data_IF_521443872665
#
_entry.id   IF_521443872665
#
_cell.length_a   1.000
_cell.length_b   1.000
_cell.length_c   1.000
_cell.angle_alpha   90.00
_cell.angle_beta   90.00
_cell.angle_gamma   90.00
#
_symmetry.space_group_name_H-M   'P 1'
#
loop_
_entity.id
_entity.type
_entity.pdbx_description
1 polymer ?
#
# COMPACT_ATOMS: atom_id res chain seq x y z
N UNK A 1 37.48 43.92 5.91
CA UNK A 1 36.85 42.65 4.90
C UNK A 1 36.37 41.63 5.90
N UNK A 2 35.17 41.15 5.65
CA UNK A 2 34.54 40.49 6.65
C UNK A 2 35.18 38.77 7.52
N UNK A 3 35.95 38.90 8.85
CA UNK A 3 35.65 37.19 9.40
C UNK A 3 34.76 37.17 10.23
N UNK A 4 33.35 37.54 9.67
CA UNK A 4 31.90 37.54 10.09
C UNK A 4 31.32 36.52 9.47
N UNK A 5 31.46 36.18 7.82
CA UNK A 5 31.24 35.46 6.91
C UNK A 5 31.64 34.22 7.35
N UNK A 6 32.96 33.78 7.35
CA UNK A 6 33.32 32.03 7.79
C UNK A 6 32.48 31.43 8.21
N UNK A 7 32.12 32.01 9.43
CA UNK A 7 31.33 30.88 10.53
C UNK A 7 29.90 30.94 10.13
N UNK A 8 29.18 32.03 9.34
CA UNK A 8 27.91 31.44 8.83
C UNK A 8 28.04 30.54 7.86
N UNK A 9 28.82 30.77 6.79
CA UNK A 9 29.07 29.26 5.46
C UNK A 9 29.10 27.97 6.30
N UNK A 10 29.85 27.93 7.40
CA UNK A 10 30.12 26.68 8.10
C UNK A 10 28.37 26.13 8.47
N UNK A 11 27.39 26.83 9.05
CA UNK A 11 26.39 26.62 9.81
C UNK A 11 25.60 26.28 8.49
N UNK A 12 25.28 26.76 7.46
CA UNK A 12 25.04 26.05 6.26
C UNK A 12 25.25 24.68 5.98
N UNK A 13 24.26 23.82 6.32
CA UNK A 13 24.46 22.11 5.87
C UNK A 13 24.98 21.76 4.28
N UNK A 14 26.11 21.55 3.58
CA UNK A 14 26.36 21.14 2.42
C UNK A 14 25.08 20.12 2.07
N UNK A 15 25.58 20.36 0.86
CA UNK A 15 23.87 19.94 -0.22
C UNK A 15 24.25 18.12 0.19
N UNK A 16 25.36 17.59 0.54
CA UNK A 16 25.49 16.49 0.93
C UNK A 16 25.03 15.96 2.16
N UNK A 17 25.16 16.81 2.95
CA UNK A 17 24.85 16.74 4.69
C UNK A 17 23.29 16.82 4.64
N UNK A 18 22.46 17.55 3.62
CA UNK A 18 21.17 17.92 4.15
C UNK A 18 20.75 16.58 3.30
N UNK A 19 21.32 15.51 1.80
CA UNK A 19 20.55 14.75 1.89
C UNK A 19 20.95 13.51 2.18
N UNK A 20 21.74 13.38 3.22
CA UNK A 20 22.06 12.46 4.09
C UNK A 20 21.02 12.44 5.51
N UNK A 21 21.06 14.34 6.10
CA UNK A 21 19.87 13.80 6.68
C UNK A 21 18.12 13.38 6.57
N UNK A 22 18.42 13.64 4.74
CA UNK A 22 17.07 13.23 4.47
C UNK A 22 16.48 11.54 4.62
N UNK A 23 18.34 10.92 4.11
CA UNK A 23 18.49 9.86 3.73
C UNK A 23 18.72 9.17 5.68
N UNK A 24 19.02 9.79 6.49
CA UNK A 24 18.36 9.02 7.68
C UNK A 24 17.06 9.23 8.00
N UNK A 25 16.16 10.25 7.71
CA UNK A 25 14.57 10.64 8.54
C UNK A 25 14.15 9.31 7.52
N UNK A 26 14.38 9.74 6.67
CA UNK A 26 13.43 8.73 5.33
C UNK A 26 14.03 6.90 5.45
N UNK A 27 14.87 6.08 6.02
CA UNK A 27 15.09 5.32 6.26
C UNK A 27 14.74 4.97 7.82
N UNK A 28 14.42 5.74 8.66
CA UNK A 28 13.74 5.59 9.67
C UNK A 28 12.62 5.37 9.83
N UNK A 29 11.52 6.08 8.63
CA UNK A 29 10.25 5.94 8.36
C UNK A 29 10.10 4.68 7.82
N UNK A 30 10.78 4.68 6.61
CA UNK A 30 11.10 3.24 6.07
C UNK A 30 11.43 1.64 6.62
N UNK A 31 11.83 1.69 7.77
CA UNK A 31 12.20 0.85 8.87
C UNK A 31 11.02 -0.17 9.24
N UNK A 32 9.79 0.63 9.05
CA UNK A 32 8.63 -0.17 9.58
C UNK A 32 8.07 -1.02 8.44
N UNK A 33 8.80 -0.36 7.37
CA UNK A 33 8.67 -2.15 5.93
C UNK A 33 9.66 -3.34 6.70
N UNK A 34 9.92 -3.48 7.43
CA UNK A 34 10.86 -4.14 7.95
C UNK A 34 9.68 -5.08 8.98
N UNK A 35 9.22 -4.70 9.29
CA UNK A 35 7.31 -5.80 10.26
C UNK A 35 6.62 -6.07 9.04
N UNK A 36 6.64 -5.44 7.74
CA UNK A 36 6.23 -6.24 6.31
C UNK A 36 6.50 -7.47 6.11
N UNK A 37 7.73 -8.18 6.61
CA UNK A 37 8.20 -9.24 6.91
C UNK A 37 7.19 -10.11 7.65
N UNK A 38 6.81 -9.59 8.63
CA UNK A 38 6.00 -10.28 9.37
C UNK A 38 4.70 -10.43 9.05
N UNK A 39 4.48 -9.54 8.29
CA UNK A 39 3.11 -9.86 7.42
C UNK A 39 3.26 -10.84 6.96
N UNK A 40 4.35 -10.60 5.30
CA UNK A 40 4.34 -12.17 4.48
C UNK A 40 4.30 -13.44 5.44
N UNK A 41 5.57 -13.43 6.39
CA UNK A 41 5.42 -14.49 7.25
C UNK A 41 4.00 -14.71 7.73
N UNK A 42 3.19 -13.97 8.51
CA UNK A 42 1.97 -14.33 8.63
C UNK A 42 0.79 -15.13 7.79
N UNK A 43 1.07 -14.31 6.30
CA UNK A 43 0.55 -14.92 5.28
C UNK A 43 0.94 -16.17 5.00
N UNK A 44 2.40 -16.71 4.85
CA UNK A 44 2.69 -17.70 5.11
C UNK A 44 2.33 -18.77 5.57
N UNK A 45 2.30 -18.39 6.93
CA UNK A 45 2.25 -19.60 8.10
C UNK A 45 0.43 -20.35 8.30
N UNK A 46 0.05 -18.87 8.25
CA UNK A 46 -1.19 -18.97 7.93
C UNK A 46 -2.39 -19.31 7.00
N UNK A 47 -1.29 -19.27 5.82
CA UNK A 47 -1.96 -19.52 4.68
C UNK A 47 -1.50 -20.79 3.88
N UNK A 48 0.24 -21.26 3.94
CA UNK A 48 0.43 -22.03 3.61
C UNK A 48 -0.11 -23.58 5.04
N UNK A 49 -0.13 -22.77 5.88
CA UNK A 49 0.24 -24.16 7.04
C UNK A 49 -1.44 -24.50 7.29
N UNK A 50 -2.28 -23.74 6.63
CA UNK A 50 -3.56 -24.06 6.21
C UNK A 50 -3.25 -25.32 5.04
N UNK A 51 -2.88 -25.15 3.79
CA UNK A 51 -2.72 -25.90 3.03
C UNK A 51 -1.65 -26.95 3.45
N UNK A 52 -1.23 -27.00 4.09
CA UNK A 52 0.13 -28.21 4.75
C UNK A 52 -0.62 -29.73 5.81
N UNK A 53 -1.39 -28.87 6.33
CA UNK A 53 -2.10 -29.93 7.46
C UNK A 53 -2.86 -30.88 7.09
N UNK A 54 -3.36 -30.75 5.38
CA UNK A 54 -3.83 -31.98 4.65
C UNK A 54 -2.83 -32.11 3.75
N UNK A 55 -3.28 -33.19 3.35
CA UNK A 55 -2.75 -34.12 1.92
C UNK A 55 -2.65 -33.47 1.16
N UNK A 56 -1.27 -32.60 0.44
CA UNK A 56 -0.86 -31.50 -0.34
C UNK A 56 -1.87 -31.42 -1.70
N UNK A 57 -2.99 -32.36 -1.71
CA UNK A 57 -3.54 -32.73 -3.10
C UNK A 57 -5.02 -32.33 -2.62
N UNK A 58 -5.31 -32.49 -1.30
CA UNK A 58 -7.04 -32.24 -0.96
C UNK A 58 -7.20 -30.95 -0.53
N UNK A 59 -6.57 -30.50 0.01
CA UNK A 59 -6.58 -28.72 0.77
C UNK A 59 -6.59 -27.71 -0.54
N UNK A 60 -5.25 -27.78 -0.85
CA UNK A 60 -4.88 -26.81 -1.91
C UNK A 60 -6.21 -26.52 -2.94
N UNK A 61 -6.12 -27.86 -3.69
CA UNK A 61 -7.77 -27.67 -4.29
C UNK A 61 -8.79 -28.03 -3.41
N UNK A 62 -8.96 -27.41 -2.95
CA UNK A 62 -10.14 -27.27 -1.71
C UNK A 62 -10.71 -26.08 -1.63
N UNK A 63 -10.16 -25.25 -1.07
CA UNK A 63 -9.97 -23.36 -0.75
C UNK A 63 -8.88 -22.69 -1.30
N UNK A 64 -7.80 -23.03 -1.57
CA UNK A 64 -6.09 -22.05 -1.42
C UNK A 64 -6.45 -21.32 -2.28
N UNK A 65 -7.32 -21.38 -3.77
CA UNK A 65 -7.79 -20.92 -4.93
C UNK A 65 -8.30 -19.53 -4.50
N UNK A 66 -9.39 -19.64 -3.78
CA UNK A 66 -10.10 -18.73 -3.33
C UNK A 66 -9.60 -17.34 -2.47
N UNK A 67 -8.89 -18.14 -1.46
CA UNK A 67 -8.38 -17.39 -0.50
C UNK A 67 -7.07 -16.27 -1.09
N UNK A 68 -6.20 -17.51 -2.14
CA UNK A 68 -4.89 -16.54 -2.65
C UNK A 68 -5.91 -15.81 -3.80
N UNK A 69 -6.62 -16.15 -4.25
CA UNK A 69 -7.73 -14.76 -5.26
C UNK A 69 -8.40 -13.67 -4.39
N UNK A 70 -7.85 -13.58 -3.21
CA UNK A 70 -8.47 -12.35 -2.47
C UNK A 70 -7.37 -11.58 -2.04
N UNK A 71 -6.64 -12.36 -1.54
CA UNK A 71 -5.51 -11.85 -0.51
C UNK A 71 -4.87 -10.62 -1.09
N UNK A 72 -4.20 -10.72 -1.71
CA UNK A 72 -3.16 -9.67 -2.68
C UNK A 72 -3.72 -8.50 -3.52
N UNK A 73 -5.28 -8.35 -3.50
CA UNK A 73 -5.80 -7.04 -3.70
C UNK A 73 -6.15 -6.34 -2.01
N UNK A 74 -6.23 -7.32 -1.60
CA UNK A 74 -6.83 -6.67 0.08
C UNK A 74 -5.59 -5.98 0.57
N UNK A 75 -4.44 -6.60 0.41
CA UNK A 75 -2.72 -6.15 0.83
C UNK A 75 -3.04 -4.54 0.17
N UNK A 76 -2.83 -4.91 -1.48
CA UNK A 76 -2.75 -3.68 -2.19
C UNK A 76 -4.00 -2.51 -1.93
N UNK A 77 -4.55 -2.52 -1.02
CA UNK A 77 -5.79 -1.97 -0.81
C UNK A 77 -5.36 -0.86 0.55
N UNK A 78 -4.89 0.13 0.51
CA UNK A 78 -4.78 1.07 1.79
C UNK A 78 -6.43 1.03 2.18
N UNK A 79 -7.24 0.74 1.76
CA UNK A 79 -8.73 1.28 2.19
C UNK A 79 -9.24 2.80 2.27
N UNK A 80 -8.72 3.67 1.44
CA UNK A 80 -8.43 5.04 1.53
C UNK A 80 -7.36 6.04 2.46
N UNK A 81 -6.77 5.03 2.98
CA UNK A 81 -5.53 5.55 3.92
C UNK A 81 -4.36 6.42 3.57
N UNK A 82 -3.93 6.21 2.08
CA UNK A 82 -3.14 7.24 1.52
C UNK A 82 -3.60 8.17 0.79
N UNK A 83 -5.13 8.33 0.58
CA UNK A 83 -5.82 10.01 0.11
C UNK A 83 -5.76 10.56 1.73
N UNK A 84 -6.01 10.08 2.95
CA UNK A 84 -6.39 10.53 3.77
C UNK A 84 -4.84 11.15 4.92
N UNK A 85 -3.49 10.18 4.59
CA UNK A 85 -2.47 10.40 5.20
C UNK A 85 -2.05 11.52 4.03
N UNK A 86 -1.84 11.69 2.99
CA UNK A 86 -1.21 12.60 1.92
C UNK A 86 -1.90 14.14 2.16
N UNK A 87 -3.54 14.00 2.48
CA UNK A 87 -4.07 14.88 2.69
C UNK A 87 -3.87 15.49 3.87
N UNK A 88 -3.45 15.05 4.73
CA UNK A 88 -3.45 15.29 6.27
C UNK A 88 -2.35 15.74 6.39
N UNK A 89 -0.68 15.43 5.84
CA UNK A 89 0.34 16.15 5.53
C UNK A 89 0.24 17.77 5.14
N UNK A 90 -0.65 17.64 3.73
CA UNK A 90 -0.27 18.98 3.36
C UNK A 90 -1.35 19.40 4.26
N UNK A 91 -2.56 19.14 4.28
CA UNK A 91 -3.72 20.11 5.58
C UNK A 91 -2.24 20.32 6.92
N UNK A 92 -1.96 20.34 7.14
CA UNK A 92 -0.88 20.44 8.60
C UNK A 92 -0.73 21.31 8.39
N UNK A 93 0.51 21.58 7.07
CA UNK A 93 1.43 22.12 6.81
C UNK A 93 0.95 23.72 6.30
N UNK A 94 -0.21 23.50 5.48
CA UNK A 94 -1.21 24.88 5.50
C UNK A 94 -1.95 25.41 6.37
N UNK A 95 -1.96 24.84 7.59
CA UNK A 95 -2.63 25.47 9.00
C UNK A 95 -4.14 24.65 8.47
N UNK A 96 -4.69 24.35 7.56
CA UNK A 96 -6.25 23.98 7.67
C UNK A 96 -6.72 22.31 8.14
N UNK A 97 -6.10 21.64 8.59
CA UNK A 97 -6.02 21.19 9.66
C UNK A 97 -5.12 21.13 11.26
N UNK A 98 -5.84 21.44 11.87
CA UNK A 98 -4.94 21.29 13.57
C UNK A 98 -4.86 19.87 14.30
N UNK A 99 -3.11 20.16 14.82
CA UNK A 99 -2.46 18.80 15.25
C UNK A 99 -3.26 18.18 16.87
N UNK A 100 -4.48 18.18 16.52
CA UNK A 100 -5.65 17.48 17.50
C UNK A 100 -6.55 16.81 16.71
N UNK A 101 -6.79 15.58 17.71
CA UNK A 101 -8.04 14.69 17.55
C UNK A 101 -9.51 15.18 17.73
N UNK A 102 -9.65 15.81 19.14
CA UNK A 102 -10.56 16.37 18.75
C UNK A 102 -10.73 17.89 18.88
N UNK A 103 -12.14 17.77 18.43
CA UNK A 103 -12.52 19.32 18.23
C UNK A 103 -11.41 20.45 16.86
N UNK A 104 -11.63 19.02 16.30
CA UNK A 104 -10.46 19.77 15.02
C UNK A 104 -11.83 20.19 13.99
N UNK A 105 -10.85 20.75 12.40
CA UNK A 105 -11.36 21.28 11.13
C UNK A 105 -12.45 20.34 10.96
N UNK A 106 -13.54 21.67 10.19
CA UNK A 106 -14.46 20.83 9.40
C UNK A 106 -13.84 20.02 8.13
N UNK A 107 -12.85 20.54 7.64
CA UNK A 107 -11.85 19.98 6.55
C UNK A 107 -11.62 18.47 6.73
N UNK A 108 -10.77 18.42 8.86
CA UNK A 108 -10.44 17.12 8.88
C UNK A 108 -11.57 16.08 9.11
N UNK A 109 -12.95 16.32 9.19
CA UNK A 109 -13.51 15.93 9.75
C UNK A 109 -14.27 15.16 7.98
N UNK A 110 -14.72 16.04 7.12
CA UNK A 110 -14.43 15.96 6.03
C UNK A 110 -13.85 14.13 5.39
N UNK A 111 -12.59 14.91 5.69
CA UNK A 111 -11.24 13.41 5.04
C UNK A 111 -11.77 12.52 5.64
N UNK A 112 -12.12 12.36 7.01
CA UNK A 112 -12.15 11.76 7.42
C UNK A 112 -13.83 10.41 7.08
N UNK A 113 -14.80 11.23 6.57
CA UNK A 113 -15.75 10.82 5.97
C UNK A 113 -15.31 10.48 4.44
N UNK A 114 -14.59 10.78 3.82
CA UNK A 114 -14.08 10.81 2.31
C UNK A 114 -13.23 9.14 2.72
N UNK A 115 -12.16 9.30 3.61
CA UNK A 115 -11.76 8.00 3.84
C UNK A 115 -12.48 7.05 3.94
N UNK A 116 -13.44 7.01 4.78
CA UNK A 116 -14.53 6.15 4.94
C UNK A 116 -15.08 5.15 4.42
N UNK A 117 -15.10 6.04 3.35
CA UNK A 117 -16.40 5.96 2.42
C UNK A 117 -15.40 5.08 0.98
N UNK A 118 -13.95 5.86 0.71
CA UNK A 118 -13.28 5.34 -0.23
C UNK A 118 -12.56 3.70 -0.08
N UNK A 119 -12.71 3.38 1.42
CA UNK A 119 -12.25 2.01 1.98
C UNK A 119 -13.82 1.17 2.05
N UNK A 120 -15.10 1.72 2.27
CA UNK A 120 -16.36 1.23 1.77
C UNK A 120 -16.17 0.51 0.16
N UNK A 121 -15.86 1.52 -0.40
CA UNK A 121 -15.64 1.18 -2.21
C UNK A 121 -14.86 0.32 -2.56
N UNK A 122 -13.39 0.54 -1.96
CA UNK A 122 -12.60 -0.43 -2.47
C UNK A 122 -12.73 -1.92 -1.72
N UNK A 123 -13.24 -2.10 -0.75
CA UNK A 123 -13.53 -3.46 -0.62
C UNK A 123 -14.90 -3.81 -1.37
N UNK A 124 -15.97 -3.10 -2.10
CA UNK A 124 -16.56 -3.75 -3.01
C UNK A 124 -16.07 -3.57 -4.05
N UNK A 125 -15.64 -2.67 -4.34
CA UNK A 125 -14.58 -3.15 -5.84
C UNK A 125 -13.63 -4.30 -5.98
N UNK A 126 -13.16 -4.64 -4.80
CA UNK A 126 -12.27 -5.82 -4.72
C UNK A 126 -12.86 -7.21 -4.84
N UNK A 127 -14.50 -6.97 -4.06
CA UNK A 127 -15.32 -8.12 -4.22
C UNK A 127 -15.39 -8.40 -5.49
N UNK A 128 -16.05 -7.31 -6.52
CA UNK A 128 -16.41 -7.37 -7.80
C UNK A 128 -15.38 -7.95 -8.85
N UNK A 129 -13.91 -7.29 -8.61
CA UNK A 129 -12.68 -7.79 -9.19
C UNK A 129 -12.55 -9.09 -9.35
N UNK A 130 -12.85 -9.35 -7.37
CA UNK A 130 -12.18 -11.02 -7.24
C UNK A 130 -13.53 -12.12 -7.92
N UNK A 131 -14.55 -12.01 -7.81
CA UNK A 131 -15.72 -12.37 -8.16
C UNK A 131 -15.64 -12.95 -9.91
N UNK A 132 -15.57 -11.55 -10.06
CA UNK A 132 -15.43 -11.62 -11.71
C UNK A 132 -13.79 -12.71 -12.76
N UNK A 133 -12.88 -12.39 -11.70
CA UNK A 133 -11.90 -13.46 -11.78
C UNK A 133 -12.36 -14.89 -11.62
N UNK A 134 -12.84 -14.98 -10.23
CA UNK A 134 -13.23 -16.52 -9.88
C UNK A 134 -13.87 -17.18 -10.89
N UNK A 135 -14.86 -16.61 -11.78
CA UNK A 135 -15.44 -16.72 -12.84
C UNK A 135 -14.61 -17.46 -13.99
N UNK A 136 -14.26 -16.33 -14.15
CA UNK A 136 -13.04 -16.71 -15.71
C UNK A 136 -12.13 -17.64 -15.69
N UNK A 137 -11.40 -17.54 -14.31
CA UNK A 137 -9.87 -17.92 -14.08
C UNK A 137 -10.10 -19.38 -13.21
N UNK A 138 -11.15 -19.44 -12.75
CA UNK A 138 -10.68 -20.73 -11.31
C UNK A 138 -11.55 -22.73 -12.05
N UNK A 139 -12.55 -21.89 -13.13
CA UNK A 139 -12.65 -23.06 -14.26
C UNK A 139 -13.91 -24.06 -13.44
N UNK A 140 -13.70 -25.06 -13.51
CA UNK A 140 -14.59 -26.06 -12.74
C UNK A 140 -14.40 -25.36 -10.64
N UNK A 141 -13.25 -25.08 -10.55
CA UNK A 141 -12.83 -24.68 -9.30
C UNK A 141 -13.50 -23.27 -8.76
N UNK A 142 -14.38 -22.51 -9.45
CA UNK A 142 -14.97 -21.30 -9.47
C UNK A 142 -16.57 -21.99 -7.95
N UNK A 143 -16.20 -20.45 -7.37
CA UNK A 143 -17.37 -20.32 -6.30
C UNK A 143 -18.50 -19.56 -6.62
N UNK A 144 -19.42 -19.87 -7.23
CA UNK A 144 -20.67 -19.27 -7.84
C UNK A 144 -21.77 -18.67 -7.29
N UNK A 145 -21.22 -18.46 -5.96
CA UNK A 145 -22.12 -17.90 -4.92
C UNK A 145 -21.24 -16.31 -4.87
N UNK A 146 -21.69 -15.20 -5.38
CA UNK A 146 -21.47 -14.06 -4.97
C UNK A 146 -21.06 -13.67 -3.45
N UNK A 147 -21.76 -13.85 -2.12
CA UNK A 147 -21.40 -13.80 -0.83
C UNK A 147 -20.46 -13.56 -0.46
N UNK A 148 -19.27 -14.66 -0.42
CA UNK A 148 -18.04 -14.58 -0.03
C UNK A 148 -17.36 -13.12 -0.70
N UNK A 149 -17.40 -12.94 -1.95
CA UNK A 149 -16.64 -12.02 -2.55
C UNK A 149 -17.17 -10.29 -2.14
N UNK A 150 -18.29 -10.17 -1.55
CA UNK A 150 -18.87 -9.56 -0.96
C UNK A 150 -18.29 -9.35 0.79
N UNK A 151 -18.93 -10.33 1.19
CA UNK A 151 -17.86 -10.14 2.70
C UNK A 151 -17.35 -10.07 3.08
N UNK A 152 -16.47 -10.87 2.34
CA UNK A 152 -14.87 -10.95 3.20
C UNK A 152 -13.90 -9.65 3.25
N UNK A 153 -13.92 -9.22 1.79
CA UNK A 153 -13.52 -8.16 1.44
C UNK A 153 -13.76 -6.94 2.09
N UNK A 154 -15.09 -6.55 2.23
CA UNK A 154 -16.40 -5.44 3.01
C UNK A 154 -15.68 -5.37 4.75
N UNK A 155 -16.16 -6.99 5.12
CA UNK A 155 -15.31 -6.57 6.45
C UNK A 155 -14.01 -6.11 6.79
N UNK A 156 -13.29 -6.77 5.97
CA UNK A 156 -11.73 -6.77 6.39
C UNK A 156 -11.42 -5.66 6.28
N UNK A 157 -11.69 -4.92 4.92
CA UNK A 157 -11.08 -3.50 4.71
C UNK A 157 -11.93 -2.37 5.73
N UNK A 158 -13.44 -2.10 6.29
CA UNK A 158 -13.83 -1.60 6.80
C UNK A 158 -13.57 -2.08 8.31
N UNK A 159 -13.14 -2.78 9.05
CA UNK A 159 -12.23 -2.79 10.63
C UNK A 159 -10.65 -2.21 10.14
N UNK A 160 -10.38 -2.03 8.93
CA UNK A 160 -8.78 -1.69 8.75
C UNK A 160 -8.86 -0.45 8.26
N UNK A 161 -9.64 -0.05 8.10
CA UNK A 161 -9.54 1.59 7.58
C UNK A 161 -10.42 2.41 8.29
N UNK A 162 -11.44 1.76 9.40
CA UNK A 162 -11.59 2.45 10.65
C UNK A 162 -10.55 2.49 12.01
N UNK A 163 -9.45 1.77 11.96
CA UNK A 163 -8.69 1.56 13.24
C UNK A 163 -7.33 2.47 12.37
N UNK A 164 -7.16 2.39 11.02
CA UNK A 164 -6.25 2.75 10.71
C UNK A 164 -6.06 4.10 10.28
N UNK A 165 -7.56 4.85 10.30
CA UNK A 165 -7.83 6.22 10.22
C UNK A 165 -7.21 7.15 11.30
N UNK A 166 -8.00 6.01 12.42
CA UNK A 166 -7.23 6.79 13.78
C UNK A 166 -6.09 6.85 13.81
N UNK A 167 -5.40 5.70 14.05
CA UNK A 167 -3.91 5.42 14.22
C UNK A 167 -3.01 6.76 13.05
N UNK A 168 -3.54 7.12 11.67
CA UNK A 168 -2.82 7.59 10.68
C UNK A 168 -3.02 9.33 11.20
N UNK A 169 -4.48 9.29 12.11
CA UNK A 169 -4.27 11.02 12.42
C UNK A 169 -3.71 11.30 13.70
N UNK A 170 -3.79 10.00 14.20
CA UNK A 170 -2.52 10.68 16.05
C UNK A 170 -1.24 10.58 15.50
N UNK A 171 -0.71 9.58 14.85
CA UNK A 171 0.99 9.32 14.06
C UNK A 171 1.00 11.07 13.58
N UNK A 172 0.31 11.63 12.42
CA UNK A 172 0.55 13.11 11.88
C UNK A 172 0.50 13.76 12.69
N UNK A 173 -0.49 14.15 13.37
CA UNK A 173 -0.27 15.01 14.82
C UNK A 173 0.62 15.01 15.72
N UNK A 174 1.45 13.65 16.15
CA UNK A 174 2.28 13.55 16.95
C UNK A 174 3.69 13.50 16.44
N UNK A 175 4.15 13.24 15.25
CA UNK A 175 4.93 13.76 14.06
C UNK A 175 5.58 15.29 13.87
N UNK A 176 3.84 15.88 13.62
CA UNK A 176 3.67 17.49 13.28
C UNK A 176 4.18 18.13 14.78
N UNK A 177 3.76 17.44 15.67
CA UNK A 177 3.85 18.26 17.03
C UNK A 177 5.50 17.75 17.46
N UNK A 178 5.86 16.66 16.80
CA UNK A 178 7.69 17.12 16.88
C UNK A 178 8.37 17.32 16.35
N UNK A 179 8.26 18.33 15.43
CA UNK A 179 8.94 19.02 14.42
C UNK A 179 9.02 18.39 12.78
N UNK A 180 8.88 17.21 12.91
CA UNK A 180 9.17 16.13 11.93
C UNK A 180 7.80 16.49 11.09
N UNK A 181 8.42 16.54 9.85
CA UNK A 181 7.98 15.93 8.48
C UNK A 181 6.54 15.05 8.53
N UNK A 182 5.49 15.19 8.49
CA UNK A 182 4.17 14.10 8.24
C UNK A 182 4.34 13.42 6.78
N UNK A 183 4.49 14.14 5.96
CA UNK A 183 4.90 14.15 4.83
C UNK A 183 5.64 12.61 4.49
N UNK A 184 6.87 12.83 5.42
CA UNK A 184 7.93 11.43 5.31
C UNK A 184 7.59 10.13 6.08
N UNK A 185 7.13 10.41 7.01
CA UNK A 185 6.77 9.53 8.08
C UNK A 185 5.82 8.72 8.25
N UNK A 186 4.52 9.64 8.17
CA UNK A 186 2.90 8.97 8.10
C UNK A 186 2.32 7.35 6.95
N UNK A 187 2.80 7.74 5.79
CA UNK A 187 2.56 7.23 5.14
C UNK A 187 3.25 6.04 5.14
N UNK A 188 4.72 5.52 4.91
CA UNK A 188 5.24 4.38 5.30
C UNK A 188 4.94 3.38 6.63
N UNK A 189 4.72 4.67 7.61
CA UNK A 189 3.92 3.92 8.77
C UNK A 189 2.44 3.04 8.53
N UNK A 190 2.03 4.05 7.56
CA UNK A 190 0.38 3.55 7.93
C UNK A 190 0.42 2.70 6.50
N UNK A 191 1.20 2.34 5.69
CA UNK A 191 1.15 1.16 4.29
C UNK A 191 1.44 0.12 5.54
N UNK A 192 2.75 -0.13 5.88
CA UNK A 192 3.03 -1.62 7.20
C UNK A 192 1.91 -1.71 7.93
N UNK A 193 1.04 -0.48 9.18
CA UNK A 193 -0.19 -1.05 10.04
C UNK A 193 -1.00 -1.51 9.45
N UNK A 194 -1.35 -0.85 7.84
CA UNK A 194 -2.83 -1.30 7.26
C UNK A 194 -2.39 -2.84 6.76
N UNK A 195 -1.05 -3.11 6.05
CA UNK A 195 -0.78 -4.32 5.75
C UNK A 195 -1.34 -5.27 6.85
N UNK A 196 -0.99 -5.50 8.15
CA UNK A 196 -0.84 -6.28 9.28
C UNK A 196 -2.64 -6.37 9.24
N UNK A 197 -3.29 -5.08 9.64
CA UNK A 197 -4.57 -5.33 10.23
C UNK A 197 -5.24 -5.73 9.18
N UNK A 198 -5.30 -5.58 7.82
CA UNK A 198 -6.12 -6.09 6.76
C UNK A 198 -5.39 -7.96 6.86
N UNK A 199 -4.11 -7.96 6.74
CA UNK A 199 -3.82 -9.56 7.01
C UNK A 199 -4.51 -9.83 7.98
N UNK A 200 -4.52 -9.28 9.57
CA UNK A 200 -5.06 -9.80 10.83
C UNK A 200 -6.56 -10.02 10.58
N UNK A 201 -7.74 -9.06 9.96
CA UNK A 201 -8.60 -9.21 9.54
C UNK A 201 -9.35 -10.41 8.42
N UNK A 202 -8.70 -9.97 7.53
CA UNK A 202 -8.93 -11.55 6.51
C UNK A 202 -8.29 -12.74 7.17
N UNK A 203 -7.44 -13.47 7.73
CA UNK A 203 -7.22 -14.26 8.39
C UNK A 203 -7.87 -14.63 9.54
N UNK A 204 -8.99 -13.64 10.28
CA UNK A 204 -9.72 -13.81 11.18
C UNK A 204 -10.99 -14.48 10.52
N UNK A 205 -11.30 -13.78 9.41
CA UNK A 205 -12.74 -13.92 8.65
C UNK A 205 -12.72 -15.17 7.84
N UNK A 206 -11.42 -15.43 7.50
CA UNK A 206 -11.06 -17.21 6.73
C UNK A 206 -10.97 -18.28 8.07
N UNK A 207 -10.48 -17.67 9.70
CA UNK A 207 -11.03 -18.96 10.30
C UNK A 207 -12.55 -19.37 10.84
N UNK A 208 -13.05 -18.24 10.49
CA UNK A 208 -14.59 -17.88 11.48
C UNK A 208 -15.49 -18.42 10.56
N UNK A 209 -15.51 -18.10 9.15
CA UNK A 209 -15.85 -19.04 7.89
C UNK A 209 -15.72 -20.21 7.46
N UNK A 210 -14.61 -20.49 7.42
CA UNK A 210 -14.13 -21.83 7.44
C UNK A 210 -14.36 -22.27 5.44
N UNK A 211 -13.84 -21.66 4.79
CA UNK A 211 -14.05 -21.78 3.38
C UNK A 211 -14.26 -22.97 2.94
N UNK A 212 -13.48 -23.70 3.72
CA UNK A 212 -12.89 -25.07 3.20
C UNK A 212 -14.09 -26.49 3.68
N UNK A 213 -15.01 -25.90 3.88
CA UNK A 213 -16.19 -26.19 4.02
C UNK A 213 -17.13 -26.27 3.05
N UNK A 214 -16.75 -25.03 2.12
CA UNK A 214 -17.76 -24.82 0.68
C UNK A 214 -17.35 -26.14 -0.26
N UNK A 215 -16.60 -26.49 -0.34
CA UNK A 215 -16.16 -27.57 -1.32
C UNK A 215 -16.67 -28.77 -0.87
N UNK A 216 -17.74 -29.59 -2.15
CA UNK A 216 -17.93 -31.28 -1.52
C UNK A 216 -17.92 -31.63 -3.10
N UNK A 217 -18.39 -32.51 -3.69
CA UNK A 217 -18.00 -33.92 -4.50
C UNK A 217 -18.39 -33.02 -5.88
N UNK A 218 -19.06 -31.99 -5.75
CA UNK A 218 -19.68 -31.37 -7.12
C UNK A 218 -18.68 -30.25 -7.17
N UNK A 219 -18.05 -30.03 -6.69
CA UNK A 219 -17.64 -28.55 -6.69
C UNK A 219 -17.65 -27.52 -5.24
N UNK A 220 -17.40 -26.13 -5.57
CA UNK A 220 -18.11 -25.32 -4.10
C UNK A 220 -19.30 -24.28 -4.30
N UNK A 221 -20.08 -25.56 -3.93
CA UNK A 221 -21.95 -25.21 -3.77
C UNK A 221 -22.39 -25.24 -2.48
N UNK A 222 -21.82 -25.27 -1.42
CA UNK A 222 -22.19 -25.12 0.08
C UNK A 222 -21.59 -24.24 0.83
N UNK A 223 -21.87 -23.06 0.60
CA UNK A 223 -21.31 -21.79 1.20
C UNK A 223 -22.32 -22.18 2.79
N UNK A 224 -21.89 -22.09 3.71
CA UNK A 224 -22.08 -22.03 5.01
C UNK A 224 -22.96 -20.56 5.99
N UNK A 225 -23.77 -21.54 6.51
CA UNK A 225 -24.64 -20.24 6.93
C UNK A 225 -24.35 -19.23 8.16
N UNK A 226 -22.87 -19.42 8.07
CA UNK A 226 -22.41 -18.42 8.85
C UNK A 226 -21.49 -17.14 7.89
N UNK A 227 -21.71 -17.80 6.86
CA UNK A 227 -21.41 -16.37 5.83
C UNK A 227 -22.59 -15.51 5.66
N UNK A 228 -23.68 -16.40 5.57
CA UNK A 228 -24.94 -15.47 4.95
C UNK A 228 -25.35 -14.72 6.48
N UNK A 229 -25.02 -14.65 7.83
CA UNK A 229 -25.10 -14.14 8.86
C UNK A 229 -24.59 -12.66 8.61
N UNK A 230 -22.83 -13.51 8.52
CA UNK A 230 -21.76 -12.25 8.65
C UNK A 230 -22.29 -10.91 7.29
N UNK A 231 -23.24 -11.74 6.23
CA UNK A 231 -23.57 -9.96 5.45
C UNK A 231 -24.55 -8.75 6.23
N UNK A 232 -25.25 -9.91 7.75
CA UNK A 232 -25.95 -8.70 8.38
C UNK A 232 -24.88 -7.35 8.61
N UNK A 233 -23.92 -7.39 9.39
CA UNK A 233 -22.55 -6.40 9.53
C UNK A 233 -22.36 -5.32 8.36
N UNK A 234 -22.28 -6.38 7.38
CA UNK A 234 -22.10 -5.77 5.76
C UNK A 234 -23.36 -4.78 5.47
N UNK A 235 -24.20 -5.30 5.65
CA UNK A 235 -25.41 -4.25 4.77
C UNK A 235 -25.59 -3.49 5.69
N UNK A 236 -25.47 -3.41 7.37
CA UNK A 236 -25.57 -2.44 8.54
C UNK A 236 -24.09 -1.35 7.87
N UNK A 237 -23.13 -1.74 7.27
CA UNK A 237 -22.02 -0.78 7.46
C UNK A 237 -22.17 0.00 6.17
N UNK A 238 -23.01 -0.90 5.18
CA UNK A 238 -23.13 -0.22 3.90
C UNK A 238 -24.14 1.03 4.04
N UNK A 239 -25.64 0.59 5.06
CA UNK A 239 -26.54 1.54 5.51
C UNK A 239 -25.44 2.63 5.80
N UNK A 240 -24.63 2.67 6.79
CA UNK A 240 -23.97 3.95 7.69
C UNK A 240 -23.49 4.73 6.85
N UNK A 241 -22.89 4.14 5.81
CA UNK A 241 -21.65 4.58 4.55
C UNK A 241 -23.16 5.39 3.78
N UNK A 242 -23.96 4.63 3.42
CA UNK A 242 -25.36 5.27 2.71
C UNK A 242 -25.69 6.63 3.03
N UNK A 243 -25.94 6.77 4.47
CA UNK A 243 -26.55 7.43 5.53
C UNK A 243 -25.45 8.74 5.18
N UNK A 244 -23.69 8.65 6.03
CA UNK A 244 -22.61 8.99 5.46
C UNK A 244 -22.54 9.88 3.95
N UNK A 245 -22.52 9.31 3.04
CA UNK A 245 -22.46 9.71 1.47
C UNK A 245 -24.30 10.70 1.65
N UNK A 246 -25.20 10.47 2.09
CA UNK A 246 -26.14 11.65 1.80
C UNK A 246 -25.83 12.94 2.34
N UNK A 247 -25.63 12.78 3.89
CA UNK A 247 -25.18 14.11 4.83
C UNK A 247 -24.04 14.60 4.33
N UNK A 248 -23.07 14.18 3.56
CA UNK A 248 -22.16 15.01 2.93
C UNK A 248 -21.95 15.37 1.14
N UNK A 249 -23.42 14.66 0.70
CA UNK A 249 -23.80 14.32 -0.41
C UNK A 249 -23.50 16.16 -0.97
N UNK A 250 -23.68 17.73 -0.15
CA UNK A 250 -23.73 18.68 -0.56
C UNK A 250 -22.22 19.50 -0.27
N UNK A 251 -21.41 18.75 0.22
CA UNK A 251 -20.23 19.71 0.49
C UNK A 251 -19.01 19.16 -0.90
N UNK A 252 -18.98 20.50 -0.95
CA UNK A 252 -17.74 20.32 -2.09
C UNK A 252 -16.39 19.64 -1.95
N UNK A 253 -15.85 19.86 -0.95
CA UNK A 253 -14.49 18.86 -0.41
C UNK A 253 -14.89 17.89 -0.76
N UNK A 254 -15.90 16.70 0.16
CA UNK A 254 -15.83 15.49 0.13
C UNK A 254 -16.09 14.90 -1.50
N UNK A 255 -17.32 15.89 -2.16
CA UNK A 255 -17.22 15.53 -3.83
C UNK A 255 -16.06 15.58 -4.16
N UNK A 256 -15.26 16.30 -4.17
CA UNK A 256 -13.67 16.39 -4.66
C UNK A 256 -13.14 15.28 -4.60
N UNK A 257 -12.57 14.77 -3.20
CA UNK A 257 -12.30 13.98 -2.70
C UNK A 257 -12.76 12.62 -3.79
N UNK A 258 -14.15 12.19 -3.57
CA UNK A 258 -14.18 11.24 -4.18
C UNK A 258 -14.62 11.10 -5.71
N UNK A 259 -14.78 12.01 -6.26
CA UNK A 259 -14.64 12.39 -7.97
C UNK A 259 -13.29 11.73 -8.57
N UNK A 260 -12.09 12.30 -7.61
CA UNK A 260 -10.87 12.06 -8.04
C UNK A 260 -10.33 10.89 -7.74
N UNK A 261 -10.74 10.00 -6.58
CA UNK A 261 -10.03 9.17 -6.09
C UNK A 261 -10.94 7.96 -6.36
N UNK A 262 -12.28 7.99 -6.39
CA UNK A 262 -13.02 6.73 -6.74
C UNK A 262 -12.30 6.34 -8.17
N UNK A 263 -12.54 6.60 -9.26
CA UNK A 263 -12.01 6.25 -10.75
C UNK A 263 -10.87 5.92 -10.84
N UNK A 264 -9.73 6.76 -10.02
CA UNK A 264 -8.57 5.84 -9.64
C UNK A 264 -7.97 4.90 -9.67
N UNK A 265 -8.78 4.97 -7.81
CA UNK A 265 -8.51 3.42 -7.17
C UNK A 265 -9.54 2.22 -7.89
N UNK A 266 -10.22 2.88 -8.93
CA UNK A 266 -11.01 1.28 -9.51
C UNK A 266 -9.95 0.76 -10.77
N UNK A 267 -9.15 1.73 -11.61
CA UNK A 267 -8.19 1.36 -12.04
C UNK A 267 -6.93 0.60 -11.23
N UNK A 268 -6.40 1.18 -9.90
CA UNK A 268 -5.29 0.62 -9.41
C UNK A 268 -5.53 -0.46 -9.02
N UNK A 269 -6.90 -0.55 -8.39
CA UNK A 269 -7.40 -1.50 -7.69
C UNK A 269 -7.39 -3.06 -8.76
N UNK A 270 -7.68 -2.80 -9.95
CA UNK A 270 -7.57 -3.45 -11.43
C UNK A 270 -6.56 -3.71 -11.59
N UNK A 271 -5.55 -2.91 -11.53
CA UNK A 271 -4.05 -3.45 -11.66
C UNK A 271 -3.97 -4.41 -11.16
N UNK A 272 -3.50 -4.10 -9.54
CA UNK A 272 -3.42 -4.60 -8.16
C UNK A 272 -4.12 -6.50 -8.86
N UNK A 273 -4.88 -6.18 -8.78
CA UNK A 273 -5.59 -7.91 -9.05
C UNK A 273 -5.03 -8.56 -9.81
N UNK A 274 -5.01 -8.28 -11.16
CA UNK A 274 -3.86 -8.52 -12.48
C UNK A 274 -2.23 -8.87 -11.97
N UNK A 275 -1.87 -7.80 -11.40
CA UNK A 275 -0.44 -7.92 -10.85
C UNK A 275 0.03 -9.60 -10.29
N UNK A 276 -0.89 -10.01 -9.46
CA UNK A 276 -0.74 -11.27 -8.77
C UNK A 276 -0.65 -12.65 -9.79
N UNK A 277 -1.51 -12.49 -11.01
CA UNK A 277 -1.20 -13.35 -12.06
C UNK A 277 0.19 -12.89 -12.64
N UNK A 278 0.52 -12.26 -12.41
CA UNK A 278 2.37 -12.34 -13.12
C UNK A 278 3.41 -12.16 -12.27
N UNK A 279 3.27 -12.19 -11.08
CA UNK A 279 3.74 -13.27 -9.88
C UNK A 279 3.71 -14.30 -9.76
N UNK A 280 2.53 -14.83 -10.01
CA UNK A 280 2.29 -16.28 -10.23
C UNK A 280 3.26 -17.14 -11.45
N UNK A 281 4.33 -16.01 -12.73
CA UNK A 281 4.85 -16.69 -13.82
C UNK A 281 5.99 -16.79 -12.94
N UNK A 282 6.54 -16.41 -11.31
CA UNK A 282 7.60 -16.47 -10.71
C UNK A 282 7.55 -17.28 -9.81
N UNK A 283 6.40 -18.10 -9.69
CA UNK A 283 6.49 -19.50 -8.52
C UNK A 283 7.12 -19.99 -8.41
N UNK A 284 7.95 -20.58 -9.33
CA UNK A 284 8.91 -21.81 -9.57
C UNK A 284 10.31 -21.11 -8.42
N UNK A 285 10.59 -20.14 -9.08
CA UNK A 285 11.99 -19.14 -8.47
C UNK A 285 11.62 -18.91 -7.16
N UNK A 286 10.39 -18.68 -6.93
CA UNK A 286 9.98 -18.15 -4.86
C UNK A 286 9.80 -19.40 -3.82
N UNK A 287 9.80 -20.45 -4.93
CA UNK A 287 9.65 -22.10 -4.00
C UNK A 287 10.88 -22.29 -3.89
N UNK A 288 11.51 -22.03 -4.77
CA UNK A 288 13.33 -22.56 -5.04
C UNK A 288 13.93 -21.77 -4.11
N UNK A 289 13.73 -20.37 -4.09
CA UNK A 289 14.83 -19.60 -3.70
C UNK A 289 14.01 -18.48 -2.42
N UNK A 290 13.72 -19.83 -1.39
CA UNK A 290 12.79 -19.64 -0.02
C UNK A 290 13.19 -17.76 0.02
N UNK A 291 14.52 -17.21 0.31
CA UNK A 291 15.04 -15.78 0.96
C UNK A 291 14.21 -15.07 0.35
N UNK A 292 13.86 -14.96 -1.60
CA UNK A 292 13.29 -14.40 -2.20
C UNK A 292 11.98 -14.44 -1.87
N UNK A 293 10.99 -15.27 -1.82
CA UNK A 293 9.81 -15.25 -1.06
C UNK A 293 9.65 -14.66 0.05
N UNK A 294 10.71 -14.54 1.28
CA UNK A 294 10.48 -13.98 2.47
C UNK A 294 10.30 -12.45 2.41
N UNK A 295 11.33 -11.94 1.27
CA UNK A 295 11.11 -10.51 1.27
C UNK A 295 10.46 -9.83 0.18
N UNK A 296 9.96 -10.07 -0.56
CA UNK A 296 9.07 -9.74 -1.93
C UNK A 296 8.04 -8.90 -1.20
N UNK A 297 7.64 -9.11 -0.28
CA UNK A 297 6.37 -8.06 0.40
C UNK A 297 7.27 -6.95 0.65
N UNK A 298 8.15 -7.13 1.78
CA UNK A 298 8.97 -5.31 1.84
C UNK A 298 9.62 -5.07 0.62
N UNK A 299 9.83 -5.83 -0.67
CA UNK A 299 10.71 -5.32 -1.43
C UNK A 299 9.51 -4.01 -2.15
N UNK A 300 8.62 -4.80 -2.51
CA UNK A 300 7.06 -4.01 -3.27
C UNK A 300 6.65 -2.82 -1.97
N UNK A 301 6.29 -2.83 -0.69
CA UNK A 301 6.02 -1.44 0.20
C UNK A 301 7.18 -0.84 0.66
N UNK A 302 8.50 -1.06 0.69
CA UNK A 302 9.25 -0.09 0.28
C UNK A 302 9.18 0.73 -0.31
N UNK A 303 9.38 0.18 -1.79
CA UNK A 303 9.47 0.80 -3.55
C UNK A 303 8.21 1.72 -3.33
N UNK A 304 7.16 1.23 -2.59
CA UNK A 304 6.00 1.74 -2.54
C UNK A 304 6.08 2.92 -1.85
N UNK A 305 6.56 2.99 -1.10
CA UNK A 305 6.70 3.92 0.49
C UNK A 305 7.55 4.97 0.03
N UNK A 306 9.06 4.86 -0.46
CA UNK A 306 10.34 5.60 -0.56
C UNK A 306 8.93 7.00 -1.65
N UNK A 307 8.93 6.53 -3.08
CA UNK A 307 8.22 7.37 -4.51
C UNK A 307 7.08 7.91 -3.52
N UNK A 308 5.90 7.34 -2.58
CA UNK A 308 5.19 8.65 -1.47
C UNK A 308 5.48 9.36 -0.84
N UNK A 309 6.40 9.34 -0.27
CA UNK A 309 7.62 10.24 0.72
C UNK A 309 7.86 11.83 -0.25
N UNK A 310 8.63 11.28 -1.49
CA UNK A 310 8.93 12.00 -2.50
C UNK A 310 7.57 12.87 -3.45
N UNK A 311 6.57 12.18 -3.70
CA UNK A 311 5.12 12.57 -3.64
C UNK A 311 4.28 13.62 -2.84
N UNK A 312 4.25 12.65 -1.54
CA UNK A 312 3.82 13.69 -0.36
C UNK A 312 4.36 15.35 -0.83
N UNK A 313 5.75 14.78 0.02
CA UNK A 313 6.51 16.19 -0.26
C UNK A 313 6.04 17.30 -1.39
N UNK A 314 6.31 16.76 -2.39
CA UNK A 314 6.30 17.28 -3.55
C UNK A 314 4.99 18.16 -4.12
N UNK A 315 3.80 17.31 -3.53
CA UNK A 315 2.53 17.99 -3.60
C UNK A 315 2.28 18.97 -2.30
N UNK A 316 2.59 18.60 -1.34
CA UNK A 316 2.45 19.84 -0.07
C UNK A 316 3.31 20.87 -0.49
N UNK A 317 4.66 20.96 -1.24
CA UNK A 317 5.58 22.11 -1.78
C UNK A 317 4.52 22.85 -2.75
N UNK A 318 4.33 21.94 -3.78
CA UNK A 318 2.90 22.64 -5.02
C UNK A 318 1.93 23.28 -4.29
N UNK A 319 1.71 22.55 -3.12
CA UNK A 319 -0.05 23.49 -2.79
C UNK A 319 0.51 24.64 -1.63
N UNK A 320 1.72 25.06 -0.93
CA UNK A 320 2.31 25.79 -0.23
C UNK A 320 2.80 26.99 -0.94
N UNK A 321 3.45 26.55 -2.51
CA UNK A 321 3.69 27.57 -3.73
C UNK A 321 5.07 27.52 -3.73
N UNK A 322 6.33 26.77 -2.92
CA UNK A 322 7.09 26.40 -3.17
C UNK A 322 7.90 25.98 -4.03
N UNK A 323 7.29 24.93 -5.21
CA UNK A 323 7.92 25.14 -6.35
C UNK A 323 6.63 25.14 -6.80
N UNK A 324 7.49 25.44 -8.47
CA UNK A 324 6.40 25.43 -9.64
C UNK A 324 6.18 24.28 -10.27
N UNK A 325 4.53 24.12 -10.57
CA UNK A 325 4.07 23.01 -11.44
C UNK A 325 4.81 23.00 -13.15
N UNK A 326 5.47 22.75 -12.61
CA UNK A 326 6.29 22.18 -14.32
C UNK A 326 7.90 21.28 -14.09
N UNK A 327 8.02 20.38 -15.41
CA UNK A 327 9.05 19.45 -15.29
C UNK A 327 10.12 19.93 -14.55
N UNK A 328 10.80 20.91 -14.70
CA UNK A 328 11.86 22.17 -14.26
C UNK A 328 12.11 21.84 -13.08
N UNK A 329 10.51 21.45 -12.20
CA UNK A 329 10.92 21.33 -10.43
C UNK A 329 11.68 20.15 -10.46
N UNK A 330 11.80 19.65 -11.01
CA UNK A 330 13.13 17.77 -10.62
C UNK A 330 14.58 18.63 -10.64
N UNK A 331 14.57 20.23 -10.68
CA UNK A 331 16.02 20.73 -10.80
C UNK A 331 16.05 21.74 -9.14
N UNK A 332 14.76 21.54 -8.97
CA UNK A 332 14.76 22.88 -7.95
C UNK A 332 15.22 22.04 -6.61
N UNK A 333 15.91 22.34 -5.94
CA UNK A 333 17.45 22.02 -4.77
C UNK A 333 16.34 20.99 -3.57
N UNK A 334 15.47 21.74 -2.82
CA UNK A 334 14.83 20.64 -1.97
C UNK A 334 14.21 19.78 -2.49
N UNK A 335 13.14 19.71 -3.29
CA UNK A 335 12.84 18.52 -4.49
C UNK A 335 14.11 17.33 -4.50
N UNK A 336 15.09 17.67 -5.22
CA UNK A 336 16.50 17.10 -5.81
C UNK A 336 17.03 16.23 -4.39
N UNK A 337 17.22 17.18 -3.71
CA UNK A 337 18.20 16.50 -2.70
C UNK A 337 16.91 15.51 -1.65
N UNK A 338 15.73 15.79 -1.83
CA UNK A 338 15.20 14.61 -0.84
C UNK A 338 14.49 13.43 -1.90
N UNK A 339 14.73 13.63 -3.53
CA UNK A 339 14.55 12.66 -4.13
C UNK A 339 16.10 11.60 -3.85
N UNK A 340 16.77 12.38 -3.99
CA UNK A 340 18.21 11.63 -3.51
C UNK A 340 18.44 11.06 -2.43
N UNK A 341 18.22 11.63 -1.44
CA UNK A 341 18.04 11.20 0.38
C UNK A 341 17.15 9.90 0.37
N UNK A 342 15.85 10.11 -0.24
CA UNK A 342 15.00 8.81 -0.03
C UNK A 342 15.18 7.66 -1.31
N UNK A 343 15.68 7.69 -2.31
CA UNK A 343 16.04 6.72 -3.28
C UNK A 343 17.53 6.10 -2.30
N UNK A 344 18.07 7.63 -1.94
CA UNK A 344 19.29 6.31 -0.78
C UNK A 344 19.13 5.60 0.39
N UNK A 345 17.74 6.15 1.32
CA UNK A 345 17.46 5.35 2.15
C UNK A 345 16.63 4.01 1.37
N UNK A 346 16.01 4.05 0.37
CA UNK A 346 15.57 2.32 -0.18
C UNK A 346 16.82 1.34 -0.43
N UNK A 347 17.63 1.96 -1.00
CA UNK A 347 18.48 0.94 -1.62
C UNK A 347 19.10 0.48 -0.41
N UNK A 348 19.64 0.85 0.80
CA UNK A 348 20.09 0.74 2.00
C UNK A 348 18.58 -0.58 2.69
N UNK A 349 17.74 -0.11 2.21
CA UNK A 349 16.73 -1.11 2.85
C UNK A 349 16.84 -2.51 1.77
N UNK A 350 17.09 -2.16 0.40
CA UNK A 350 16.70 -3.77 -0.65
C UNK A 350 18.71 -3.81 -0.51
N UNK A 351 19.60 -3.16 0.30
CA UNK A 351 20.34 -3.93 0.50
C UNK A 351 20.00 -4.72 1.67
N UNK A 352 19.42 -4.04 2.97
CA UNK A 352 19.32 -4.98 4.11
C UNK A 352 18.26 -6.70 3.90
N UNK A 353 17.12 -6.48 3.20
CA UNK A 353 16.71 -7.19 2.48
C UNK A 353 16.97 -8.74 1.65
N UNK A 354 17.75 -7.89 1.15
CA UNK A 354 19.37 -9.13 0.15
C UNK A 354 20.28 -9.52 0.67
N UNK A 355 20.73 -9.21 1.80
CA UNK A 355 21.14 -9.97 2.85
C UNK A 355 20.56 -10.77 4.14
N UNK A 356 19.71 -10.06 4.38
CA UNK A 356 19.32 -11.07 5.36
C UNK A 356 18.29 -12.01 5.15
N UNK A 357 17.20 -11.67 4.07
CA UNK A 357 16.63 -12.37 3.85
C UNK A 357 16.81 -13.90 3.37
N UNK A 358 17.88 -14.25 2.90
CA UNK A 358 18.93 -15.47 2.87
C UNK A 358 19.02 -16.35 3.71
N UNK A 359 19.63 -14.76 4.74
CA UNK A 359 20.02 -15.46 6.10
C UNK A 359 19.00 -16.45 7.31
N UNK A 360 17.94 -15.28 7.21
CA UNK A 360 17.05 -15.92 8.21
C UNK A 360 16.50 -17.05 7.48
N UNK A 361 16.10 -17.12 6.06
CA UNK A 361 15.78 -18.70 6.04
C UNK A 361 17.03 -19.67 6.27
N UNK A 362 18.14 -19.38 6.05
CA UNK A 362 19.26 -20.58 6.32
C UNK A 362 19.53 -20.92 4.59
N UNK A 363 19.17 -20.33 3.80
CA UNK A 363 19.80 -20.10 2.54
C UNK A 363 20.93 -19.30 1.93
N UNK A 364 21.81 -19.60 2.08
CA UNK A 364 23.28 -19.09 2.48
C UNK A 364 23.42 -19.06 0.82
N UNK A 365 23.21 -19.93 0.04
CA UNK A 365 23.86 -20.24 -1.36
C UNK A 365 22.96 -19.13 -2.10
N UNK A 366 22.12 -18.92 -1.73
CA UNK A 366 21.32 -17.57 -3.22
C UNK A 366 21.71 -16.47 -2.50
N UNK A 367 22.28 -16.03 -1.30
CA UNK A 367 22.57 -14.57 -0.44
C UNK A 367 22.66 -13.91 -2.03
N UNK A 368 23.51 -13.98 -2.92
CA UNK A 368 24.23 -13.04 -3.56
C UNK A 368 22.62 -12.76 -4.87
N UNK A 369 22.62 -13.95 -5.24
CA UNK A 369 21.04 -13.38 -5.90
C UNK A 369 19.79 -12.67 -5.48
N UNK A 370 19.52 -13.17 -4.37
CA UNK A 370 18.73 -12.42 -3.83
C UNK A 370 18.85 -10.95 -3.69
N UNK A 371 20.00 -10.27 -3.14
CA UNK A 371 20.84 -9.13 -3.54
C UNK A 371 21.12 -8.82 -4.36
N UNK A 372 21.28 -9.42 -5.21
CA UNK A 372 21.13 -8.69 -6.89
C UNK A 372 20.14 -8.84 -7.30
N UNK A 373 18.59 -9.35 -6.91
CA UNK A 373 17.71 -8.80 -7.46
C UNK A 373 16.94 -7.98 -6.60
N UNK A 374 17.09 -8.05 -5.41
CA UNK A 374 16.31 -6.66 -4.50
C UNK A 374 16.97 -5.36 -5.13
N UNK A 375 18.39 -4.97 -5.09
CA UNK A 375 18.64 -4.14 -6.08
C UNK A 375 18.27 -3.45 -7.06
N UNK A 376 18.36 -4.79 -8.06
CA UNK A 376 17.49 -4.42 -9.39
C UNK A 376 16.28 -3.75 -9.60
N UNK A 377 15.52 -4.58 -8.77
CA UNK A 377 14.36 -4.49 -8.27
C UNK A 377 14.08 -2.46 -7.59
N UNK A 378 14.50 -2.51 -7.11
CA UNK A 378 15.11 -0.67 -5.99
C UNK A 378 15.30 0.46 -7.08
N UNK A 379 16.52 -0.05 -7.94
CA UNK A 379 17.17 0.78 -9.11
C UNK A 379 16.16 1.17 -10.46
N UNK A 380 15.59 -0.03 -10.80
CA UNK A 380 15.18 0.57 -11.77
C UNK A 380 13.38 0.73 -11.98
N UNK A 381 12.95 0.00 -10.44
CA UNK A 381 11.34 0.51 -10.09
C UNK A 381 11.28 1.63 -9.69
N UNK A 382 12.18 2.28 -8.73
CA UNK A 382 12.26 3.91 -8.27
C UNK A 382 12.65 4.97 -9.22
N UNK A 383 13.32 4.39 -10.39
CA UNK A 383 13.09 5.33 -11.56
C UNK A 383 12.02 5.30 -12.72
N UNK A 384 11.60 3.99 -12.83
CA UNK A 384 10.24 4.04 -13.77
C UNK A 384 9.51 4.43 -12.78
N UNK A 385 9.06 3.94 -11.73
CA UNK A 385 7.56 4.43 -10.81
C UNK A 385 8.08 5.78 -10.43
N UNK A 386 9.01 6.69 -10.00
CA UNK A 386 8.99 7.98 -9.31
C UNK A 386 9.18 8.52 -10.58
N UNK A 387 9.50 8.30 -11.81
CA UNK A 387 8.87 9.24 -13.24
C UNK A 387 7.61 9.53 -13.19
N UNK A 388 6.77 8.24 -13.47
CA UNK A 388 5.04 7.98 -13.74
C UNK A 388 4.81 9.12 -12.56
N UNK A 389 4.73 8.80 -11.24
CA UNK A 389 4.34 9.55 -9.90
C UNK A 389 4.30 11.00 -10.42
N UNK A 390 5.85 11.67 -10.73
CA UNK A 390 6.44 13.01 -10.34
C UNK A 390 5.12 13.61 -11.76
N UNK A 391 5.28 12.95 -12.57
CA UNK A 391 4.69 13.38 -14.17
C UNK A 391 3.08 13.51 -13.24
N UNK A 392 2.83 12.36 -12.89
CA UNK A 392 1.26 12.42 -12.71
C UNK A 392 0.96 13.92 -11.63
N UNK A 393 1.69 14.19 -10.34
CA UNK A 393 1.49 15.13 -9.50
C UNK A 393 1.65 16.57 -10.12
N UNK A 394 2.37 16.62 -11.22
CA UNK A 394 2.46 18.31 -11.88
C UNK A 394 1.60 18.18 -12.93
N UNK A 395 0.98 17.25 -13.76
CA UNK A 395 -0.32 17.27 -14.00
C UNK A 395 -1.45 17.39 -13.09
N UNK A 396 -1.90 16.52 -12.67
CA UNK A 396 -3.14 16.78 -11.66
C UNK A 396 -2.95 18.32 -11.08
N UNK A 397 -1.80 18.57 -10.83
CA UNK A 397 -1.82 20.27 -10.33
C UNK A 397 -2.48 21.05 -11.15
N UNK A 398 -1.45 20.86 -12.02
CA UNK A 398 -1.85 21.90 -13.17
C UNK A 398 -3.36 22.26 -13.45
N UNK A 399 -3.81 20.56 -13.53
CA UNK A 399 -5.37 20.65 -14.16
C UNK A 399 -6.48 21.14 -13.12
N UNK A 400 -5.81 21.70 -11.67
CA UNK A 400 -6.61 21.97 -11.03
C UNK A 400 -7.12 20.57 -9.75
N UNK A 401 -6.55 19.22 -10.10
CA UNK A 401 -6.54 17.91 -9.44
C UNK A 401 -5.89 18.60 -8.29
N UNK A 402 -6.33 17.11 -7.24
CA UNK A 402 -5.44 17.19 -5.80
C UNK A 402 -4.70 16.52 -5.78
N UNK A 403 -3.00 16.50 -6.08
CA UNK A 403 -2.23 15.19 -6.29
C UNK A 403 -2.54 14.09 -4.88
N UNK A 404 -2.60 14.47 -3.98
CA UNK A 404 -3.09 13.81 -2.58
C UNK A 404 -3.90 12.86 -3.26
N UNK A 405 -5.01 13.05 -3.84
CA UNK A 405 -5.97 12.26 -4.01
C UNK A 405 -5.79 11.12 -5.05
N UNK A 406 -4.94 11.23 -5.99
CA UNK A 406 -4.34 10.38 -6.91
C UNK A 406 -3.07 9.52 -6.65
N UNK A 407 -2.12 10.16 -6.28
CA UNK A 407 -0.84 10.09 -6.37
C UNK A 407 -0.30 8.42 -5.46
N UNK A 408 -0.77 8.15 -4.79
CA UNK A 408 -1.11 7.37 -3.44
C UNK A 408 -1.25 6.20 -4.04
N UNK A 409 -2.12 5.79 -4.69
CA UNK A 409 -3.17 4.67 -4.91
C UNK A 409 -2.24 4.05 -6.32
N UNK A 410 -1.76 5.50 -7.01
CA UNK A 410 -1.10 5.11 -8.74
C UNK A 410 -0.27 4.28 -8.01
N UNK A 411 0.57 4.92 -6.77
CA UNK A 411 2.35 4.78 -6.61
C UNK A 411 2.67 3.17 -6.28
N UNK A 412 1.31 3.02 -5.63
CA UNK A 412 1.16 1.60 -4.81
C UNK A 412 1.09 0.48 -6.18
N UNK A 413 -0.19 0.75 -6.72
CA UNK A 413 -0.36 -0.21 -7.85
C UNK A 413 1.00 -0.36 -8.66
N UNK A 414 1.77 1.07 -9.26
CA UNK A 414 2.69 0.54 -9.94
C UNK A 414 4.06 0.34 -9.39
N UNK A 415 3.91 0.46 -7.72
CA UNK A 415 5.35 -0.45 -7.42
C UNK A 415 5.17 -1.96 -7.40
N UNK A 416 3.67 -2.22 -6.91
CA UNK A 416 3.58 -3.89 -7.19
C UNK A 416 3.52 -4.12 -8.57
N UNK A 417 3.48 -3.35 -9.47
CA UNK A 417 3.17 -4.13 -10.91
C UNK A 417 4.74 -4.17 -11.51
N UNK A 418 4.99 -3.28 -11.36
CA UNK A 418 6.80 -2.98 -12.23
C UNK A 418 7.67 -3.87 -11.21
N UNK A 419 7.82 -4.43 -9.61
CA UNK A 419 8.24 -5.04 -9.16
C UNK A 419 8.05 -6.45 -9.14
N UNK A 420 6.68 -6.87 -9.21
CA UNK A 420 6.46 -8.25 -9.53
C UNK A 420 7.03 -8.39 -11.16
N UNK A 421 6.99 -7.64 -12.00
CA UNK A 421 7.25 -7.91 -13.50
C UNK A 421 8.58 -8.49 -13.60
N UNK A 422 9.30 -6.76 -12.57
CA UNK A 422 10.75 -7.60 -12.64
C UNK A 422 11.37 -8.69 -12.31
N UNK A 423 10.87 -8.73 -11.19
CA UNK A 423 11.05 -10.19 -9.98
C UNK A 423 10.84 -11.57 -11.39
N UNK A 424 9.98 -11.63 -12.01
CA UNK A 424 9.35 -12.33 -12.87
C UNK A 424 10.29 -12.14 -14.06
N UNK A 425 10.97 -11.48 -14.54
CA UNK A 425 11.84 -11.11 -15.73
C UNK A 425 13.01 -11.52 -15.01
N UNK A 426 13.66 -11.08 -13.93
CA UNK A 426 15.04 -11.70 -13.37
C UNK A 426 14.94 -13.02 -13.33
N UNK A 427 13.94 -13.72 -12.47
CA UNK A 427 14.15 -15.30 -12.64
C UNK A 427 13.62 -15.94 -13.59
N UNK A 428 12.90 -14.94 -15.02
CA UNK A 428 13.01 -16.64 -16.13
C UNK A 428 13.74 -17.32 -16.31
N UNK A 429 15.35 -17.15 -16.41
CA UNK A 429 16.33 -17.56 -16.64
C UNK A 429 16.63 -18.93 -15.54
N UNK A 430 16.14 -18.82 -14.36
CA UNK A 430 16.13 -20.09 -13.47
C UNK A 430 14.67 -21.03 -13.44
N UNK A 431 14.06 -20.42 -14.42
CA UNK A 431 12.50 -21.62 -14.54
C UNK A 431 13.01 -22.20 -16.12
N UNK A 432 13.75 -21.71 -16.73
CA UNK A 432 13.89 -22.88 -17.87
C UNK A 432 15.16 -24.25 -17.46
#
# INVERSE_FOLDING_TARGET
MNRVKIKEWFKKPTVIRIILLIAVQALLALLFDVFGLGAGSIGTFTFLEYASRTDPAEVFAKAGAFIILLYPPLLSSDGGIGVLVSRLGTGLHLGSIKPKMLKNTKQYYTLISASLTLGAFNGLWIGVISYLTNLVALGTNRIPNPMPFIVIPILTLTFASLISSQIASFMAFFMFKKKMNPDIWVYPTMSTVNNILSTLFYAAMISMLKPANWYNETGFNTITRGTYFAFIPVFLYLVLISVLVGFKAKNKEYRKILKQAVPVQSVTLTINSLTGGILSGADVALKNISGLFLVYPALIDTLGDEITIVANTTSTNLALGTIKPKLSAIKDKDLWTNLVGVGLAGLVLHLFYGIFGSIIVGDFQNIVLVLGISLLINIIGFIVVQSVAFLLIILAFKRGLDPDNLAVPVIAALSNLVSSTLLFLLTLPLIS
#
